data_IF_926572988795
#
_entry.id   IF_926572988795
#
_cell.length_a   1.000
_cell.length_b   1.000
_cell.length_c   1.000
_cell.angle_alpha   90.00
_cell.angle_beta   90.00
_cell.angle_gamma   90.00
#
_symmetry.space_group_name_H-M   'P 1'
#
loop_
_entity.id
_entity.type
_entity.pdbx_description
1 polymer ?
#
# COMPACT_ATOMS: atom_id res chain seq x y z
N UNK A 1 9.77 15.57 10.38
CA UNK A 1 10.13 14.76 9.04
C UNK A 1 9.25 14.15 8.42
N UNK A 2 8.52 14.36 7.86
CA UNK A 2 7.00 13.71 7.05
C UNK A 2 7.45 12.52 6.07
N UNK A 3 7.30 10.98 6.57
CA UNK A 3 7.71 9.86 6.05
C UNK A 3 6.60 9.56 5.22
N UNK A 4 7.11 9.15 3.80
CA UNK A 4 6.29 8.84 2.65
C UNK A 4 6.42 7.48 2.57
N UNK A 5 5.41 6.58 2.24
CA UNK A 5 5.57 5.34 1.70
C UNK A 5 5.31 5.57 -0.28
N UNK A 6 6.47 5.09 -0.98
CA UNK A 6 6.32 4.87 -2.60
C UNK A 6 5.68 3.66 -2.24
N UNK A 7 4.37 3.63 -2.77
CA UNK A 7 3.93 2.46 -3.78
C UNK A 7 3.93 1.70 -5.14
N UNK A 8 4.55 1.22 -5.81
CA UNK A 8 4.56 1.19 -7.35
C UNK A 8 3.62 -0.36 -7.65
N UNK A 9 2.38 0.01 -8.64
CA UNK A 9 1.59 -0.61 -8.90
C UNK A 9 1.30 -0.91 -10.49
N UNK A 10 1.57 -1.90 -11.02
CA UNK A 10 1.41 -2.55 -12.46
C UNK A 10 0.20 -3.32 -12.48
N UNK A 11 -0.84 -2.47 -13.14
CA UNK A 11 -1.84 -3.63 -13.68
C UNK A 11 -1.57 -3.98 -15.27
N UNK A 12 -1.74 -5.88 -15.14
CA UNK A 12 -1.33 -6.33 -17.02
C UNK A 12 -2.85 -6.61 -17.21
N UNK A 13 -4.04 -5.89 -16.08
CA UNK A 13 -5.56 -6.51 -16.84
C UNK A 13 -5.45 -5.30 -17.70
N UNK A 14 -6.79 -5.97 -18.26
CA UNK A 14 -7.26 -5.03 -19.90
C UNK A 14 -8.47 -3.98 -19.10
N UNK A 15 -8.52 -3.82 -17.46
CA UNK A 15 -9.57 -2.61 -16.98
C UNK A 15 -8.73 -2.09 -15.76
N UNK A 16 -9.00 -1.18 -15.78
CA UNK A 16 -8.95 -0.68 -14.54
C UNK A 16 -9.49 -1.26 -12.61
N UNK A 17 -8.53 -1.19 -12.19
CA UNK A 17 -8.95 -1.34 -10.97
C UNK A 17 -8.92 -0.45 -9.70
N UNK A 18 -9.39 -1.14 -8.52
CA UNK A 18 -9.56 -1.07 -7.24
C UNK A 18 -8.88 -1.56 -6.15
N UNK A 19 -7.46 -1.12 -5.63
CA UNK A 19 -6.99 -1.74 -5.00
C UNK A 19 -6.59 -0.71 -3.24
N UNK A 20 -6.81 -2.13 -2.35
CA UNK A 20 -7.27 -1.90 -1.18
C UNK A 20 -5.20 -1.90 -0.46
N UNK A 21 -4.45 -1.05 -0.37
CA UNK A 21 -3.61 -0.94 0.59
C UNK A 21 -3.72 -1.02 2.19
N UNK A 22 -3.40 -1.94 2.62
CA UNK A 22 -3.38 -2.23 4.15
C UNK A 22 -1.85 -2.37 4.66
N UNK A 23 -1.78 -1.22 5.71
CA UNK A 23 -0.85 -1.13 6.68
C UNK A 23 -1.09 -1.90 8.66
N UNK A 24 -0.37 -3.20 8.40
CA UNK A 24 -0.46 -3.24 9.72
C UNK A 24 1.32 -3.03 10.41
N UNK A 25 1.04 -2.89 11.82
CA UNK A 25 2.46 -2.99 12.76
C UNK A 25 2.67 -4.46 13.22
N UNK A 26 4.00 -4.37 13.62
CA UNK A 26 4.42 -6.09 13.38
C UNK A 26 3.91 -6.87 14.37
N UNK A 27 2.43 -6.33 15.46
CA UNK A 27 1.34 -7.39 15.79
C UNK A 27 0.27 -7.83 15.47
N UNK A 28 0.65 -7.42 13.93
CA UNK A 28 -0.62 -7.62 12.82
C UNK A 28 -2.10 -6.89 12.69
N UNK A 29 -1.60 -5.42 13.74
CA UNK A 29 -2.96 -4.73 13.85
C UNK A 29 -3.04 -3.78 12.64
N UNK A 30 -3.90 -3.66 11.90
CA UNK A 30 -4.19 -2.17 10.84
C UNK A 30 -4.21 -0.87 11.16
N UNK A 31 -3.45 -0.19 10.94
CA UNK A 31 -3.11 1.26 11.09
C UNK A 31 -3.79 2.00 10.10
N UNK A 32 -3.74 1.46 8.83
CA UNK A 32 -3.87 2.52 8.20
C UNK A 32 -4.54 1.42 6.45
N UNK A 33 -5.58 1.88 6.02
CA UNK A 33 -6.62 1.52 5.03
C UNK A 33 -6.55 2.53 4.01
N UNK A 34 -6.12 2.58 2.58
CA UNK A 34 -6.54 3.61 1.46
C UNK A 34 -7.15 2.33 0.37
N UNK A 35 -8.06 2.82 -0.19
CA UNK A 35 -7.99 2.56 -1.62
C UNK A 35 -7.66 3.46 -2.70
N UNK A 36 -6.99 2.82 -3.45
CA UNK A 36 -6.39 3.49 -4.84
C UNK A 36 -7.24 2.66 -6.02
N UNK A 37 -7.17 4.04 -6.83
CA UNK A 37 -7.76 3.53 -8.24
C UNK A 37 -5.91 3.30 -9.28
N UNK A 38 -5.71 2.03 -9.73
CA UNK A 38 -5.08 1.70 -10.45
C UNK A 38 -5.33 1.67 -12.10
N UNK A 39 -4.83 2.20 -13.04
CA UNK A 39 -4.88 2.11 -14.05
C UNK A 39 -4.47 1.06 -15.22
N UNK A 40 -5.13 0.33 -16.00
CA UNK A 40 -4.96 -0.81 -16.50
C UNK A 40 -3.39 -0.29 -17.78
N UNK A 41 -2.39 -1.45 -17.82
CA UNK A 41 -1.52 -1.42 -18.32
C UNK A 41 -0.36 0.04 -17.80
N UNK A 42 -0.71 0.85 -16.93
CA UNK A 42 0.16 1.79 -16.36
C UNK A 42 1.17 1.78 -14.96
N UNK A 43 1.90 2.05 -15.01
CA UNK A 43 3.22 1.57 -13.88
C UNK A 43 2.61 3.33 -13.17
N UNK A 44 2.36 3.25 -11.85
CA UNK A 44 1.86 4.41 -11.16
C UNK A 44 2.85 4.38 -9.92
N UNK A 45 3.07 5.60 -9.55
CA UNK A 45 3.70 5.75 -7.93
C UNK A 45 2.82 6.35 -7.41
N UNK A 46 2.07 5.59 -5.75
CA UNK A 46 1.56 6.29 -4.82
C UNK A 46 2.09 6.69 -3.88
N UNK A 47 1.73 7.82 -3.33
CA UNK A 47 2.50 8.27 -2.24
C UNK A 47 1.48 8.06 -0.90
N UNK A 48 1.94 7.45 0.24
CA UNK A 48 1.41 7.59 1.07
C UNK A 48 2.15 8.27 2.50
N UNK A 49 0.84 8.86 3.03
CA UNK A 49 1.76 9.38 4.46
C UNK A 49 1.60 8.91 5.80
N UNK A 50 2.81 8.27 6.24
CA UNK A 50 2.64 7.72 7.47
C UNK A 50 3.27 8.63 8.57
N UNK A 51 3.16 10.03 8.66
CA UNK A 51 3.72 11.18 9.34
C UNK A 51 2.62 10.85 10.79
N UNK A 52 1.42 10.57 10.78
CA UNK A 52 0.64 9.84 11.71
C UNK A 52 0.84 8.56 12.31
N UNK A 53 1.78 7.58 12.02
CA UNK A 53 2.09 6.54 12.45
C UNK A 53 3.06 6.61 13.06
N UNK A 54 3.42 6.25 14.34
CA UNK A 54 4.78 5.88 15.43
C UNK A 54 5.74 4.97 14.55
N UNK A 55 7.15 5.39 15.27
CA UNK A 55 8.03 4.70 14.59
C UNK A 55 7.79 3.14 15.14
N UNK A 56 8.07 2.45 14.16
CA UNK A 56 8.45 1.05 13.58
C UNK A 56 8.11 0.09 12.57
N UNK A 57 8.14 -1.21 12.47
CA UNK A 57 7.99 -2.12 11.70
C UNK A 57 6.48 -2.22 11.24
N UNK A 58 6.60 -2.10 9.88
CA UNK A 58 4.83 -2.18 9.21
C UNK A 58 4.88 -3.04 7.99
N UNK A 59 3.94 -3.66 7.77
CA UNK A 59 3.95 -4.70 7.13
C UNK A 59 2.65 -4.09 5.89
N UNK A 60 3.16 -4.16 4.60
CA UNK A 60 1.79 -3.40 3.74
C UNK A 60 1.49 -4.27 2.82
N UNK A 61 0.37 -4.24 2.71
CA UNK A 61 -0.29 -5.33 1.95
C UNK A 61 -1.46 -5.12 1.44
N UNK A 62 -1.18 -5.03 -0.43
CA UNK A 62 -2.04 -5.07 -1.20
C UNK A 62 -2.92 -5.52 -1.90
N UNK A 63 -4.00 -5.50 -1.71
CA UNK A 63 -5.35 -6.60 -2.08
C UNK A 63 -6.32 -6.19 -3.21
N UNK A 64 -6.36 -6.43 -4.13
CA UNK A 64 -7.74 -6.16 -5.14
C UNK A 64 -8.95 -6.87 -3.98
N UNK A 65 -9.70 -7.22 -4.52
CA UNK A 65 -11.22 -7.29 -3.47
C UNK A 65 -11.44 -9.21 -3.70
N UNK A 66 -10.32 -9.45 -4.55
CA UNK A 66 -10.73 -10.72 -5.02
C UNK A 66 -9.05 -11.32 -5.24
N UNK A 67 -7.97 -11.09 -5.25
CA UNK A 67 -7.07 -11.64 -4.97
C UNK A 67 -5.96 -10.68 -4.30
N UNK A 68 -4.82 -11.52 -3.68
CA UNK A 68 -3.79 -10.47 -2.91
C UNK A 68 -2.54 -10.34 -4.03
N UNK A 69 -1.98 -9.24 -4.34
CA UNK A 69 -1.54 -8.67 -5.45
C UNK A 69 -0.03 -7.92 -5.36
N UNK A 70 0.40 -8.01 -4.04
CA UNK A 70 1.31 -7.53 -3.06
C UNK A 70 1.89 -7.83 -2.08
N UNK A 71 2.94 -7.69 -0.90
CA UNK A 71 3.35 -7.66 0.04
C UNK A 71 4.74 -6.84 -0.10
N UNK A 72 4.89 -5.89 0.98
CA UNK A 72 6.15 -5.22 1.16
C UNK A 72 6.22 -4.50 2.60
N UNK A 73 7.23 -4.98 3.23
CA UNK A 73 7.85 -4.63 4.44
C UNK A 73 8.39 -3.00 4.66
N UNK A 74 7.87 -2.49 5.66
CA UNK A 74 8.38 -1.10 5.98
C UNK A 74 8.96 -0.90 7.29
N UNK A 75 9.94 -0.03 7.34
CA UNK A 75 10.85 0.51 8.35
C UNK A 75 10.52 1.58 8.76
N UNK A 76 10.13 2.11 9.74
CA UNK A 76 10.08 3.55 10.24
C UNK A 76 11.22 3.86 10.93
N UNK A 77 12.00 4.75 10.92
CA UNK A 77 13.40 4.96 11.69
C UNK A 77 12.60 6.73 12.25
#
# INVERSE_FOLDING_TARGET
>A
MKTFAIVYTSCTKSADKNVELTISNSIGKIVLIKGIHVTANTKQSISLDLSALPAGAYLINASEKENNVGRMMLMKM
#
